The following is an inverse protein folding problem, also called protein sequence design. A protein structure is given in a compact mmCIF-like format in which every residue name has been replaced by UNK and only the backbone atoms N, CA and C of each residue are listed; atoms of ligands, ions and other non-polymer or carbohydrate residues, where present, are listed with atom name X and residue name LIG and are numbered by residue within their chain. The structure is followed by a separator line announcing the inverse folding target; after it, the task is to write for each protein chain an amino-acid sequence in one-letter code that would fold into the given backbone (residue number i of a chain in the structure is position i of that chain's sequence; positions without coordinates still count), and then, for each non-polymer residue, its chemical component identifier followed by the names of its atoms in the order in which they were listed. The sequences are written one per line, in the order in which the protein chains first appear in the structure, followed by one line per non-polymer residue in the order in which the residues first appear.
data_IF_005406253478
#
_entry.id   IF_005406253478
#
_cell.length_a   1.000
_cell.length_b   1.000
_cell.length_c   1.000
_cell.angle_alpha   90.00
_cell.angle_beta   90.00
_cell.angle_gamma   90.00
#
_symmetry.space_group_name_H-M   'P 1'
#
loop_
_entity.id
_entity.type
_entity.pdbx_description
1 polymer ?
#
# COMPACT_ATOMS: atom_id res chain seq x y z
N UNK A 1 5.89 24.57 14.98
CA UNK A 1 5.41 25.17 13.34
C UNK A 1 4.20 23.59 13.92
N UNK A 2 3.23 23.57 13.06
CA UNK A 2 1.85 22.91 13.30
C UNK A 2 2.29 21.70 12.10
N UNK A 3 2.77 20.60 12.63
CA UNK A 3 3.02 18.90 11.75
C UNK A 3 1.85 19.31 10.51
N UNK A 4 2.09 18.88 9.65
CA UNK A 4 0.98 18.34 8.68
C UNK A 4 -0.01 17.63 8.86
N UNK A 5 -0.66 17.07 8.74
CA UNK A 5 -1.70 16.01 8.86
C UNK A 5 -1.34 14.96 7.59
N UNK A 6 -0.72 14.92 6.76
CA UNK A 6 0.22 14.13 5.94
C UNK A 6 1.89 13.51 7.14
N UNK A 7 2.14 14.71 7.65
CA UNK A 7 3.82 14.42 8.16
C UNK A 7 3.13 13.69 9.50
N UNK A 8 2.02 14.15 10.29
CA UNK A 8 1.61 12.84 11.41
C UNK A 8 1.03 11.88 11.03
N UNK A 9 0.44 11.57 9.62
CA UNK A 9 0.47 10.13 9.35
C UNK A 9 1.46 9.75 9.06
N UNK A 10 2.79 9.80 8.39
CA UNK A 10 3.74 9.73 7.97
C UNK A 10 4.19 9.29 9.32
N UNK A 11 4.41 9.86 9.91
CA UNK A 11 5.27 9.71 11.71
C UNK A 11 4.18 8.37 11.96
N UNK A 12 3.40 8.24 12.40
CA UNK A 12 2.32 7.09 13.30
C UNK A 12 2.14 5.55 12.32
N UNK A 13 2.45 5.70 10.84
CA UNK A 13 3.08 4.96 9.86
C UNK A 13 4.42 4.40 10.32
N UNK A 14 5.29 5.11 9.74
CA UNK A 14 6.86 4.60 10.12
C UNK A 14 7.61 5.15 11.01
N UNK A 15 6.63 5.61 11.90
CA UNK A 15 8.07 6.00 13.30
C UNK A 15 9.11 6.51 13.03
N UNK A 16 10.28 6.40 14.00
CA UNK A 16 11.53 7.16 14.15
C UNK A 16 12.09 6.53 13.33
N UNK A 17 12.39 5.88 11.84
CA UNK A 17 13.45 4.66 11.34
C UNK A 17 14.68 4.92 10.88
N UNK A 18 15.38 4.43 12.15
CA UNK A 18 16.83 5.16 13.03
C UNK A 18 17.72 4.03 11.90
N UNK A 19 17.29 2.99 11.54
CA UNK A 19 18.12 1.86 10.67
C UNK A 19 17.46 1.60 9.37
N UNK A 20 16.56 3.16 8.80
CA UNK A 20 15.87 2.41 7.53
C UNK A 20 15.20 1.08 7.60
N UNK A 21 14.17 0.73 8.66
CA UNK A 21 12.96 -0.14 8.57
C UNK A 21 12.25 -0.11 10.07
N UNK A 22 10.88 -0.63 9.87
CA UNK A 22 10.21 -0.39 10.83
C UNK A 22 10.56 -2.10 11.54
N UNK A 23 10.24 -1.98 12.80
CA UNK A 23 10.44 -3.10 13.95
C UNK A 23 9.57 -4.04 13.35
N UNK A 24 9.36 -5.13 14.16
CA UNK A 24 8.22 -6.14 14.24
C UNK A 24 7.22 -6.16 14.90
N UNK A 25 6.84 -5.29 15.90
CA UNK A 25 5.46 -4.43 15.93
C UNK A 25 4.57 -3.20 15.23
N UNK A 26 5.34 -2.52 14.43
CA UNK A 26 5.20 -1.76 13.37
C UNK A 26 4.63 -2.50 12.20
N UNK A 27 5.69 -3.40 11.62
CA UNK A 27 5.01 -4.25 10.41
C UNK A 27 3.74 -4.87 10.41
N UNK A 28 4.00 -5.48 11.77
CA UNK A 28 2.77 -6.08 12.26
C UNK A 28 1.37 -5.04 12.16
N UNK A 29 1.39 -4.44 12.71
CA UNK A 29 0.21 -2.99 13.00
C UNK A 29 -0.32 -2.64 11.24
N UNK A 30 0.61 -2.80 10.40
CA UNK A 30 0.37 -2.08 9.20
C UNK A 30 -0.70 -3.47 8.21
N UNK A 31 -0.55 -4.33 8.65
CA UNK A 31 -1.08 -5.53 7.71
C UNK A 31 -2.22 -6.50 8.71
N UNK A 32 -2.35 -6.19 9.68
CA UNK A 32 -3.08 -6.97 11.11
C UNK A 32 -4.39 -6.65 10.78
N UNK A 33 -5.47 -7.22 11.04
CA UNK A 33 -6.66 -6.20 11.65
C UNK A 33 -6.78 -5.98 12.63
N UNK A 34 -6.43 -4.60 13.60
CA UNK A 34 -6.14 -4.51 14.96
C UNK A 34 -7.52 -3.21 15.08
N UNK A 35 -8.50 -3.34 15.83
CA UNK A 35 -9.51 -2.45 15.93
C UNK A 35 -9.18 -0.94 16.93
N UNK A 36 -8.09 -1.50 17.09
CA UNK A 36 -7.78 -0.13 17.75
C UNK A 36 -6.93 0.90 17.53
N UNK A 37 -5.82 0.21 16.39
CA UNK A 37 -5.47 0.83 15.61
C UNK A 37 -6.38 1.26 14.29
N UNK A 38 -7.36 0.89 13.72
CA UNK A 38 -8.34 1.29 13.03
C UNK A 38 -8.98 2.29 13.79
N UNK A 39 -9.58 2.28 14.66
CA UNK A 39 -9.91 3.65 15.34
C UNK A 39 -9.53 4.71 15.53
N UNK A 40 -7.85 4.69 15.78
CA UNK A 40 -6.86 6.13 15.70
C UNK A 40 -6.67 5.94 14.61
N UNK A 41 -6.78 5.69 13.69
CA UNK A 41 -6.66 5.97 12.00
C UNK A 41 -7.63 6.59 12.03
N UNK A 42 -9.19 6.50 12.46
CA UNK A 42 -10.40 6.81 12.11
C UNK A 42 -10.51 8.35 12.62
N UNK A 43 -9.77 8.05 13.92
CA UNK A 43 -10.39 9.35 14.88
C UNK A 43 -8.86 10.16 13.95
N UNK A 44 -7.82 9.89 13.74
CA UNK A 44 -7.03 11.06 13.52
C UNK A 44 -7.14 11.60 11.56
N UNK A 45 -7.96 10.60 10.98
CA UNK A 45 -7.83 11.24 9.57
C UNK A 45 -8.55 10.37 8.58
N UNK A 46 -9.87 10.29 9.02
CA UNK A 46 -11.51 10.53 8.62
C UNK A 46 -11.38 11.27 7.61
N UNK A 47 -12.27 11.09 6.05
CA UNK A 47 -12.01 12.10 5.47
C UNK A 47 -10.78 12.95 4.82
N UNK A 48 -9.52 12.44 5.12
CA UNK A 48 -8.33 13.09 4.68
C UNK A 48 -8.15 12.39 3.52
N UNK A 49 -8.72 10.94 2.84
CA UNK A 49 -8.76 10.85 1.01
C UNK A 49 -9.50 11.50 0.34
N UNK A 50 -10.37 11.64 0.68
CA UNK A 50 -11.85 12.39 0.13
C UNK A 50 -10.98 14.07 -0.25
N UNK A 51 -10.25 14.45 0.87
CA UNK A 51 -9.86 16.15 1.03
C UNK A 51 -8.63 16.07 -0.25
N UNK A 52 -7.65 15.16 0.01
CA UNK A 52 -6.58 15.32 -0.78
C UNK A 52 -6.54 14.93 -2.08
N UNK A 53 -7.70 14.36 -2.63
CA UNK A 53 -8.49 14.57 -4.11
C UNK A 53 -8.73 15.71 -4.23
N UNK A 54 -9.43 16.73 -3.82
CA UNK A 54 -10.10 17.99 -4.12
C UNK A 54 -8.55 19.34 -3.60
N UNK A 55 -7.79 19.07 -2.75
CA UNK A 55 -6.48 20.17 -2.18
C UNK A 55 -6.22 19.76 -3.54
N UNK A 56 -5.32 21.06 -4.06
CA UNK A 56 -3.93 20.95 -5.21
C UNK A 56 -3.01 20.74 -4.02
N UNK A 57 -2.03 19.90 -5.01
CA UNK A 57 -0.87 19.42 -4.58
C UNK A 57 0.18 20.61 -4.44
N UNK A 58 1.11 21.04 -3.07
CA UNK A 58 2.10 22.07 -3.20
C UNK A 58 2.79 21.69 -5.03
N UNK A 59 3.47 22.46 -5.23
CA UNK A 59 4.66 22.90 -7.01
C UNK A 59 5.13 21.73 -6.53
N UNK A 60 5.90 22.07 -5.47
CA UNK A 60 7.34 21.03 -5.25
C UNK A 60 6.94 20.60 -3.70
N UNK A 61 6.20 18.96 -4.02
CA UNK A 61 6.45 18.25 -2.34
C UNK A 61 7.52 17.36 -2.49
N UNK A 62 8.22 17.71 -0.84
CA UNK A 62 8.82 16.49 -0.77
C UNK A 62 8.56 15.32 -1.17
N UNK A 63 9.24 14.27 -1.60
CA UNK A 63 8.82 13.03 -1.61
C UNK A 63 8.43 12.43 -0.14
N UNK A 64 8.83 12.20 0.92
CA UNK A 64 8.10 11.94 1.96
C UNK A 64 6.63 12.50 2.25
N UNK A 65 5.88 13.63 1.85
CA UNK A 65 4.86 14.12 1.61
C UNK A 65 3.86 13.46 0.75
N UNK A 66 4.59 13.30 -0.80
CA UNK A 66 4.41 12.27 -2.35
C UNK A 66 4.02 10.80 -1.37
N UNK A 67 4.54 10.28 -0.50
CA UNK A 67 4.52 8.81 0.11
C UNK A 67 3.46 8.65 1.10
N UNK A 68 3.25 9.92 2.03
CA UNK A 68 2.16 10.05 2.59
C UNK A 68 0.88 10.26 2.17
N UNK A 69 0.69 10.74 1.12
CA UNK A 69 -0.34 10.91 0.40
C UNK A 69 -0.73 9.52 -0.32
N UNK A 70 0.35 8.75 -0.82
CA UNK A 70 -0.24 7.34 -1.52
C UNK A 70 -0.57 6.81 -0.25
N UNK A 71 0.36 6.55 1.13
CA UNK A 71 -0.42 6.13 2.43
C UNK A 71 -1.89 6.68 1.95
N UNK A 72 -2.23 7.65 2.18
CA UNK A 72 -3.40 7.95 2.72
C UNK A 72 -4.51 7.83 1.35
N UNK A 73 -4.36 7.48 0.38
CA UNK A 73 -5.06 6.49 -1.10
C UNK A 73 -5.04 5.61 -0.66
N UNK A 74 -4.28 4.59 -0.44
CA UNK A 74 -3.81 2.81 -0.41
C UNK A 74 -4.07 2.43 0.55
N UNK A 75 -3.43 2.36 1.89
CA UNK A 75 -2.82 2.06 3.02
C UNK A 75 -4.29 2.39 4.01
N UNK A 76 -4.85 3.59 4.06
CA UNK A 76 -5.37 4.17 5.02
C UNK A 76 -7.01 3.82 4.76
N UNK A 77 -7.40 3.53 3.28
CA UNK A 77 -9.06 3.17 3.06
C UNK A 77 -8.85 1.82 3.48
N UNK A 78 -8.13 1.16 3.28
CA UNK A 78 -8.01 -0.45 4.12
C UNK A 78 -8.69 -0.35 5.24
N UNK A 79 -8.11 0.96 6.34
CA UNK A 79 -8.28 0.25 7.52
C UNK A 79 -9.83 1.79 8.40
N UNK A 80 -9.85 3.07 7.47
CA UNK A 80 -11.08 3.01 7.16
C UNK A 80 -12.77 2.87 7.14
N UNK A 81 -12.22 1.83 5.76
CA UNK A 81 -13.35 1.61 5.42
C UNK A 81 -13.70 -0.12 5.56
N UNK A 82 -12.90 -0.85 6.04
CA UNK A 82 -12.63 -2.16 6.37
C UNK A 82 -13.80 -3.04 5.87
N UNK A 83 -13.88 -3.94 4.99
CA UNK A 83 -14.81 -5.07 4.32
C UNK A 83 -15.87 -4.25 3.67
N UNK A 84 -15.58 -3.31 3.06
CA UNK A 84 -16.78 -2.54 2.37
C UNK A 84 -15.72 -1.67 0.62
N UNK A 85 -16.95 -1.96 -0.22
CA UNK A 85 -15.86 -1.71 -1.43
C UNK A 85 -14.93 -0.39 -1.32
N UNK A 86 -15.70 0.32 -0.36
CA UNK A 86 -14.74 2.25 -0.31
C UNK A 86 -13.52 1.87 0.25
N UNK A 87 -12.82 1.05 0.94
CA UNK A 87 -11.63 0.89 1.11
C UNK A 87 -10.49 0.57 -0.23
N UNK A 88 -11.31 0.34 -2.17
CA UNK A 88 -10.47 0.90 -3.11
C UNK A 88 -10.83 1.49 -3.59
N UNK A 89 -11.41 2.42 -3.58
CA UNK A 89 -12.26 3.99 -4.18
C UNK A 89 -10.90 4.80 -4.83
N UNK A 90 -9.92 5.10 -4.24
CA UNK A 90 -8.89 5.67 -3.98
C UNK A 90 -7.79 5.02 -4.44
N UNK A 91 -7.74 3.81 -5.31
CA UNK A 91 -6.45 2.42 -5.60
C UNK A 91 -5.63 3.41 -7.06
N UNK A 92 -6.85 3.96 -7.89
CA UNK A 92 -5.97 4.47 -9.06
C UNK A 92 -5.44 5.90 -9.02
N UNK A 93 -6.17 6.40 -7.86
CA UNK A 93 -5.09 7.88 -7.36
C UNK A 93 -3.60 7.49 -6.56
N UNK A 94 -3.56 6.99 -5.79
CA UNK A 94 -2.21 5.97 -5.18
C UNK A 94 -1.47 5.36 -6.57
N UNK A 95 -1.81 4.82 -7.45
CA UNK A 95 -1.22 4.37 -8.79
C UNK A 95 -0.71 5.29 -9.35
N UNK A 96 -1.29 6.42 -9.89
CA UNK A 96 -1.27 7.41 -10.49
C UNK A 96 0.15 8.25 -9.74
N UNK A 97 -0.13 8.47 -8.38
CA UNK A 97 1.16 9.41 -7.70
C UNK A 97 2.12 8.05 -7.68
N UNK A 98 2.18 6.96 -7.40
CA UNK A 98 3.32 6.17 -7.17
C UNK A 98 4.08 6.10 -8.22
N UNK A 99 3.16 6.23 -9.44
CA UNK A 99 4.16 6.04 -10.75
C UNK A 99 5.10 7.09 -10.98
N UNK A 100 4.15 8.52 -10.89
CA UNK A 100 4.78 10.00 -10.32
C UNK A 100 6.58 9.76 -9.91
N UNK A 101 6.34 9.52 -8.46
CA UNK A 101 7.09 9.14 -7.77
C UNK A 101 8.34 8.09 -8.09
N UNK A 102 8.53 7.27 -9.07
CA UNK A 102 8.98 5.93 -9.28
C UNK A 102 9.40 6.82 -10.87
N UNK A 103 8.91 7.38 -11.52
CA UNK A 103 9.60 7.92 -12.79
C UNK A 103 10.24 9.04 -12.75
N UNK A 104 9.75 9.90 -11.77
CA UNK A 104 10.88 11.07 -11.40
C UNK A 104 12.04 10.08 -10.74
N UNK A 105 12.60 8.92 -10.31
CA UNK A 105 13.36 8.04 -9.39
C UNK A 105 13.46 8.61 -8.16
N UNK A 106 12.63 9.77 -7.45
CA UNK A 106 12.29 10.36 -6.47
C UNK A 106 12.11 9.11 -5.16
N UNK A 107 11.90 7.97 -5.14
CA UNK A 107 11.84 7.05 -4.21
C UNK A 107 12.84 6.14 -4.16
N UNK A 108 14.53 6.49 -4.70
CA UNK A 108 15.49 5.89 -4.45
C UNK A 108 16.00 6.78 -3.21
N UNK A 109 15.03 7.93 -2.86
CA UNK A 109 15.61 9.21 -1.55
C UNK A 109 14.72 8.54 -0.31
N UNK A 110 14.08 7.58 -0.57
CA UNK A 110 13.44 6.69 0.57
C UNK A 110 14.27 5.80 1.21
N UNK A 111 13.90 5.47 2.47
CA UNK A 111 14.07 4.16 3.06
C UNK A 111 13.37 2.54 2.57
N UNK A 112 13.71 1.70 2.33
CA UNK A 112 13.51 0.54 1.94
C UNK A 112 11.55 0.83 2.59
N UNK A 113 11.34 0.05 3.48
CA UNK A 113 10.13 0.27 3.70
C UNK A 113 9.30 1.34 3.03
N UNK A 114 9.64 2.47 3.23
CA UNK A 114 9.10 3.80 2.58
C UNK A 114 9.16 3.37 0.98
N UNK A 115 9.99 3.05 0.31
CA UNK A 115 10.14 2.50 -0.81
C UNK A 115 8.53 1.26 -0.88
N UNK A 116 9.04 0.41 -0.09
CA UNK A 116 7.96 -0.91 -0.20
C UNK A 116 6.44 -0.16 -0.49
N UNK A 117 5.88 0.87 0.56
CA UNK A 117 4.80 1.74 0.56
C UNK A 117 4.64 2.84 -0.71
N UNK A 118 5.74 2.69 -1.44
CA UNK A 118 5.42 3.61 -2.95
C UNK A 118 5.13 2.56 -3.91
N UNK A 119 5.23 0.62 -3.63
CA UNK A 119 5.02 0.05 -4.67
C UNK A 119 3.82 -0.44 -4.64
N UNK A 120 3.19 -0.66 -3.53
CA UNK A 120 2.10 -1.19 -2.72
C UNK A 120 1.04 -1.00 -3.94
N UNK A 121 0.81 0.14 -4.39
CA UNK A 121 -0.58 0.61 -5.32
C UNK A 121 -0.89 0.05 -6.79
N UNK A 122 1.31 -0.85 -7.34
CA UNK A 122 0.77 -1.92 -8.47
C UNK A 122 0.81 -3.12 -8.03
N UNK A 123 0.88 -3.25 -6.58
CA UNK A 123 0.37 -4.76 -6.25
C UNK A 123 -0.89 -4.88 -5.74
N UNK A 124 -1.69 -3.55 -5.51
CA UNK A 124 -3.20 -3.27 -5.42
C UNK A 124 -3.84 -3.82 -6.12
N UNK A 125 -3.30 -3.48 -7.71
CA UNK A 125 -3.88 -3.05 -8.68
C UNK A 125 -4.76 -4.24 -9.39
N UNK A 126 -5.67 -4.24 -10.21
CA UNK A 126 -6.04 -5.20 -10.94
C UNK A 126 -5.89 -5.49 -12.81
N UNK A 127 -4.74 -4.55 -13.09
CA UNK A 127 -4.18 -4.83 -14.06
C UNK A 127 -2.76 -5.32 -14.39
N UNK A 128 -2.77 -6.43 -15.17
CA UNK A 128 -1.60 -7.60 -15.18
C UNK A 128 -0.24 -6.82 -15.65
N UNK A 129 -0.32 -5.91 -15.80
CA UNK A 129 0.71 -5.36 -16.30
C UNK A 129 0.91 -4.40 -15.29
N UNK A 130 0.58 -3.72 -14.48
CA UNK A 130 0.82 -3.32 -13.26
C UNK A 130 1.57 -4.19 -12.01
N UNK A 131 0.89 -5.30 -11.82
CA UNK A 131 1.34 -6.68 -11.12
C UNK A 131 2.76 -7.25 -11.68
N UNK A 132 2.83 -7.22 -12.85
CA UNK A 132 4.34 -7.46 -13.44
C UNK A 132 5.46 -6.47 -13.09
N UNK A 133 4.99 -4.89 -13.23
CA UNK A 133 5.76 -4.15 -12.28
C UNK A 133 5.70 -4.17 -11.36
N UNK A 134 4.57 -4.84 -10.54
CA UNK A 134 4.78 -4.66 -8.91
C UNK A 134 6.17 -5.95 -8.46
N UNK A 135 6.06 -7.03 -8.89
CA UNK A 135 6.99 -8.19 -8.54
C UNK A 135 8.11 -7.57 -9.36
N UNK A 136 9.02 -6.74 -10.33
CA UNK A 136 10.14 -6.27 -10.84
C UNK A 136 10.52 -5.44 -9.37
N UNK A 137 9.53 -4.47 -9.15
CA UNK A 137 9.86 -3.56 -8.37
C UNK A 137 10.26 -4.19 -6.91
N UNK A 138 9.68 -5.09 -6.08
CA UNK A 138 10.00 -5.52 -5.42
C UNK A 138 11.25 -6.74 -5.33
N UNK A 139 11.52 -7.29 -6.05
CA UNK A 139 12.44 -7.77 -6.79
C UNK A 139 13.86 -7.02 -6.29
N UNK A 140 13.86 -5.94 -7.14
CA UNK A 140 14.79 -5.33 -7.31
C UNK A 140 15.29 -4.34 -5.80
N UNK A 141 13.98 -4.35 -4.82
CA UNK A 141 13.67 -3.29 -3.53
C UNK A 141 14.56 -4.74 -3.00
N UNK A 142 13.84 -6.07 -3.08
CA UNK A 142 15.05 -7.09 -1.79
C UNK A 142 16.12 -7.31 -2.22
N UNK A 143 17.17 -7.20 -3.82
CA UNK A 143 18.43 -7.33 -4.08
C UNK A 143 19.04 -6.34 -3.53
N UNK A 144 18.77 -5.19 -3.45
CA UNK A 144 19.20 -3.92 -3.14
C UNK A 144 19.00 -3.63 -0.98
N UNK A 145 18.26 -4.56 -0.53
CA UNK A 145 18.05 -4.69 0.77
C UNK A 145 19.41 -5.62 0.90
N UNK A 146 20.04 -5.49 2.66
CA UNK A 146 21.45 -5.65 2.46
C UNK A 146 20.91 -7.39 3.11
N UNK A 147 22.14 -8.00 2.98
CA UNK A 147 21.68 -9.56 3.08
C UNK A 147 20.90 -10.09 4.44
N UNK A 148 21.33 -9.31 5.15
CA UNK A 148 20.96 -9.84 6.64
C UNK A 148 19.25 -9.52 7.04
N UNK A 149 18.77 -8.62 6.15
CA UNK A 149 17.84 -7.69 6.35
C UNK A 149 16.86 -8.26 5.22
N UNK A 150 17.25 -8.89 4.19
CA UNK A 150 16.34 -9.34 2.83
C UNK A 150 14.86 -10.18 3.27
N UNK A 151 15.06 -11.09 4.72
CA UNK A 151 14.22 -11.62 5.15
C UNK A 151 12.86 -10.64 4.93
N UNK A 152 12.51 -9.10 5.75
CA UNK A 152 12.40 -8.30 5.92
C UNK A 152 11.26 -7.50 4.38
N UNK A 153 12.17 -7.29 3.67
CA UNK A 153 11.72 -6.92 2.17
C UNK A 153 11.06 -8.48 1.42
N UNK A 154 11.79 -9.90 1.95
CA UNK A 154 10.96 -11.02 0.93
C UNK A 154 9.69 -11.32 1.14
N UNK A 155 9.07 -10.77 2.31
CA UNK A 155 7.74 -10.78 2.70
C UNK A 155 6.59 -10.02 1.99
N UNK A 156 7.49 -8.68 1.45
CA UNK A 156 6.74 -8.11 -0.01
C UNK A 156 7.02 -8.76 -0.90
N UNK A 157 8.45 -9.24 -1.75
CA UNK A 157 8.06 -9.79 -2.45
C UNK A 157 7.69 -11.17 -2.63
N UNK A 158 7.14 -11.61 -2.11
CA UNK A 158 6.57 -12.76 -1.42
C UNK A 158 4.94 -12.65 -1.83
N UNK A 159 4.35 -11.47 -1.09
CA UNK A 159 2.99 -11.01 -1.52
C UNK A 159 2.69 -10.79 -2.75
N UNK A 160 3.58 -9.93 -3.96
CA UNK A 160 3.63 -9.49 -4.73
C UNK A 160 3.24 -10.29 -5.92
N UNK A 161 4.73 -11.64 -5.69
CA UNK A 161 3.86 -12.81 -6.62
C UNK A 161 2.22 -13.04 -6.38
N UNK A 162 2.13 -13.51 -5.45
CA UNK A 162 0.78 -13.57 -4.76
C UNK A 162 0.01 -13.40 -5.56
N UNK A 163 -0.17 -11.84 -5.48
CA UNK A 163 -1.25 -11.00 -6.54
C UNK A 163 -1.07 -10.83 -7.55
N UNK A 164 0.02 -11.09 -8.21
CA UNK A 164 0.35 -11.37 -9.72
C UNK A 164 -0.39 -12.45 -9.94
N UNK A 165 -0.18 -13.80 -9.51
CA UNK A 165 -0.86 -14.90 -9.58
C UNK A 165 -2.50 -15.05 -9.85
N UNK A 166 -2.89 -14.74 -8.53
CA UNK A 166 -4.23 -14.06 -8.36
C UNK A 166 -4.98 -13.26 -9.66
N UNK A 167 -4.06 -12.37 -9.93
CA UNK A 167 -4.59 -11.26 -11.27
C UNK A 167 -4.07 -12.37 -12.90
N UNK A 168 -3.42 -13.05 -12.56
CA UNK A 168 -2.78 -13.89 -13.77
C UNK A 168 -4.21 -14.44 -14.26
N UNK A 169 -4.30 -15.56 -13.47
CA UNK A 169 -6.00 -16.51 -13.12
C UNK A 169 -7.24 -15.87 -12.95
N UNK A 170 -7.41 -14.79 -12.67
CA UNK A 170 -8.83 -14.53 -12.76
C UNK A 170 -9.02 -12.94 -12.96
N UNK A 171 -7.62 -11.87 -13.76
CA UNK A 171 -8.32 -10.77 -13.86
C UNK A 171 -8.05 -9.77 -12.84
N UNK A 172 -8.93 -10.05 -11.81
CA UNK A 172 -9.44 -9.16 -11.04
C UNK A 172 -9.41 -10.11 -9.13
N UNK A 173 -9.05 -9.24 -8.31
CA UNK A 173 -9.34 -9.87 -7.17
C UNK A 173 -10.57 -9.99 -6.73
N UNK A 174 -10.71 -11.66 -6.62
CA UNK A 174 -12.34 -12.10 -6.43
C UNK A 174 -13.13 -11.60 -5.04
N UNK A 175 -12.30 -11.93 -4.00
CA UNK A 175 -12.74 -11.00 -2.68
C UNK A 175 -13.87 -9.91 -3.01
N UNK A 176 -13.01 -8.57 -3.75
CA UNK A 176 -13.32 -7.33 -3.87
C UNK A 176 -15.07 -7.21 -4.86
N UNK A 177 -14.96 -8.57 -5.08
CA UNK A 177 -16.75 -8.27 -6.14
C UNK A 177 -17.43 -9.72 -5.84
N UNK A 178 -17.04 -10.09 -4.13
CA UNK A 178 -17.81 -11.42 -3.57
C UNK A 178 -18.92 -10.13 -3.14
N UNK A 179 -20.36 -10.54 -3.50
CA UNK A 179 -21.61 -9.78 -3.55
C UNK A 179 -21.72 -10.13 -1.48
N UNK A 180 -22.19 -9.21 -0.41
CA UNK A 180 -22.84 -10.02 0.58
C UNK A 180 -24.32 -10.62 -0.17
N UNK A 181 -24.19 -11.64 0.51
CA UNK A 181 -24.84 -13.23 0.31
C UNK A 181 -25.31 -13.61 -0.97
N UNK A 182 -24.11 -14.78 -1.30
CA UNK A 182 -24.36 -15.82 -1.87
C UNK A 182 -23.36 -16.49 -0.48
N UNK A 183 -24.43 -17.80 0.36
CA UNK A 183 -23.90 -18.79 1.16
C UNK A 183 -23.56 -19.84 0.44
N UNK A 184 -22.21 -20.26 0.35
CA UNK A 184 -21.61 -21.81 0.05
C UNK A 184 -22.26 -21.76 -1.41
N UNK A 185 -21.07 -22.09 -2.35
CA UNK A 185 -20.36 -23.13 -2.87
C UNK A 185 -19.24 -23.26 -3.27
N UNK A 186 -18.64 -24.63 -2.90
CA UNK A 186 -16.73 -24.25 -3.32
C UNK A 186 -16.82 -24.57 -4.69
N UNK A 187 -16.31 -23.74 -5.27
CA UNK A 187 -15.69 -24.03 -6.57
C UNK A 187 -14.23 -24.52 -6.17
N UNK A 188 -14.49 -25.92 -6.31
CA UNK A 188 -12.70 -26.65 -6.51
C UNK A 188 -12.58 -26.27 -8.45
N UNK A 189 -11.05 -26.29 -8.46
CA UNK A 189 -11.15 -26.26 -9.40
C UNK A 189 -11.19 -27.05 -10.46
N UNK A 190 -11.16 -26.83 -11.75
CA UNK A 190 -11.62 -28.55 -13.01
C UNK A 190 -10.13 -28.74 -13.11
N UNK A 191 -10.27 -30.23 -12.66
CA UNK A 191 -9.09 -31.18 -12.78
C UNK A 191 -9.20 -31.16 -14.71
N UNK A 192 -7.63 -30.65 -15.17
CA UNK A 192 -7.32 -31.21 -16.28
C UNK A 192 -6.07 -31.93 -15.94
#
# INVERSE_FOLDING_TARGET
METSTLEELHLLWFGTMASGWADSPQRISWFAADPGFDAELIRRFAGLPERLLQEPRRKEPAVRELLSTVLAFDQLPRHLYRGTSRAFAFDAAARDLAAHIIDSQEDMNLTIDERAFVYMPFLHSESLEDQVRSVRLFTALRNQTPKGYRYLSGAFLQSAHQHHDIIRRFGRFPHRHRMPDQASSSQSPPVR
#
